data_IF_844086917687
#
_entry.id   IF_844086917687
#
_cell.length_a   1.000
_cell.length_b   1.000
_cell.length_c   1.000
_cell.angle_alpha   90.00
_cell.angle_beta   90.00
_cell.angle_gamma   90.00
#
_symmetry.space_group_name_H-M   'P 1'
#
loop_
_entity.id
_entity.type
_entity.pdbx_description
1 polymer ?
2 non-polymer ?
3 non-polymer ?
4 non-polymer ?
5 water ?
#
# COMPACT_ATOMS: atom_id res chain seq x y z
N UNK A 2 -23.88 10.35 12.58
CA UNK A 2 -24.05 9.53 13.82
C UNK A 2 -25.31 8.67 13.73
N UNK A 3 -25.57 8.10 12.56
CA UNK A 3 -26.75 7.27 12.38
C UNK A 3 -26.44 5.88 11.82
N UNK A 4 -27.08 4.88 12.41
CA UNK A 4 -26.91 3.49 11.99
C UNK A 4 -28.22 3.01 11.39
N UNK A 5 -28.21 2.70 10.09
CA UNK A 5 -29.40 2.23 9.40
C UNK A 5 -29.99 0.99 10.07
N UNK A 6 -31.31 0.98 10.24
CA UNK A 6 -31.99 -0.14 10.87
C UNK A 6 -31.91 -1.42 10.04
N UNK A 7 -31.77 -1.29 8.73
CA UNK A 7 -31.68 -2.44 7.84
C UNK A 7 -30.30 -3.10 7.88
N UNK A 8 -29.30 -2.40 8.39
CA UNK A 8 -27.96 -2.96 8.46
C UNK A 8 -27.91 -4.17 9.39
N UNK A 9 -27.11 -5.17 9.03
CA UNK A 9 -26.97 -6.38 9.84
C UNK A 9 -25.63 -6.24 10.56
N UNK A 10 -25.69 -6.13 11.88
CA UNK A 10 -24.50 -5.93 12.69
C UNK A 10 -24.40 -6.97 13.82
N UNK A 11 -23.35 -7.78 13.78
CA UNK A 11 -23.16 -8.79 14.81
C UNK A 11 -23.07 -8.16 16.18
N UNK A 12 -23.72 -8.76 17.18
CA UNK A 12 -23.64 -8.16 18.51
C UNK A 12 -22.22 -8.22 19.07
N UNK A 13 -21.37 -9.05 18.47
CA UNK A 13 -19.98 -9.16 18.93
C UNK A 13 -19.05 -8.13 18.32
N UNK A 14 -19.52 -7.42 17.30
CA UNK A 14 -18.70 -6.39 16.66
C UNK A 14 -18.64 -5.22 17.63
N UNK A 15 -17.56 -4.44 17.54
CA UNK A 15 -17.39 -3.28 18.41
C UNK A 15 -17.53 -2.02 17.56
N UNK A 16 -18.58 -1.24 17.83
CA UNK A 16 -18.85 -0.01 17.09
C UNK A 16 -18.71 1.18 18.02
N UNK A 17 -17.67 1.97 17.82
CA UNK A 17 -17.42 3.14 18.67
C UNK A 17 -18.46 4.23 18.41
N UNK A 18 -18.35 5.33 19.15
CA UNK A 18 -19.29 6.44 19.01
C UNK A 18 -19.06 7.25 17.73
N UNK A 19 -20.10 7.91 17.26
CA UNK A 19 -20.02 8.73 16.07
C UNK A 19 -19.96 7.96 14.75
N UNK A 20 -20.10 6.63 14.81
CA UNK A 20 -20.03 5.82 13.60
C UNK A 20 -21.33 5.85 12.78
N UNK A 21 -21.18 6.04 11.47
CA UNK A 21 -22.33 6.06 10.57
C UNK A 21 -22.32 4.80 9.74
N UNK A 22 -23.47 4.13 9.67
CA UNK A 22 -23.57 2.89 8.91
C UNK A 22 -24.79 2.99 8.00
N UNK A 23 -24.55 2.91 6.69
CA UNK A 23 -25.63 3.02 5.73
C UNK A 23 -26.53 1.82 5.63
N UNK A 24 -27.53 1.90 4.76
CA UNK A 24 -28.50 0.82 4.57
C UNK A 24 -27.87 -0.50 4.11
N UNK A 25 -28.38 -1.60 4.64
CA UNK A 25 -27.94 -2.94 4.26
C UNK A 25 -26.47 -3.30 4.46
N UNK A 26 -25.75 -2.61 5.34
CA UNK A 26 -24.36 -3.00 5.55
C UNK A 26 -24.37 -4.35 6.26
N UNK A 27 -23.33 -5.15 6.05
CA UNK A 27 -23.21 -6.45 6.69
C UNK A 27 -21.90 -6.42 7.48
N UNK A 28 -22.02 -6.50 8.80
CA UNK A 28 -20.87 -6.43 9.68
C UNK A 28 -20.72 -7.68 10.55
N UNK A 29 -19.64 -8.42 10.32
CA UNK A 29 -19.36 -9.65 11.03
C UNK A 29 -18.96 -9.52 12.50
N UNK A 30 -18.87 -10.66 13.18
CA UNK A 30 -18.55 -10.65 14.60
C UNK A 30 -17.12 -10.35 15.02
N UNK A 31 -16.22 -10.12 14.07
CA UNK A 31 -14.85 -9.81 14.43
C UNK A 31 -14.46 -8.39 14.02
N UNK A 32 -15.44 -7.59 13.63
CA UNK A 32 -15.18 -6.23 13.17
C UNK A 32 -15.13 -5.18 14.28
N UNK A 33 -14.30 -4.17 14.08
CA UNK A 33 -14.16 -3.07 15.01
C UNK A 33 -14.14 -1.79 14.20
N UNK A 34 -14.99 -0.83 14.57
CA UNK A 34 -15.05 0.43 13.86
C UNK A 34 -14.76 1.55 14.87
N UNK A 35 -13.65 2.24 14.65
CA UNK A 35 -13.27 3.32 15.55
C UNK A 35 -14.13 4.56 15.30
N UNK A 36 -13.95 5.56 16.15
CA UNK A 36 -14.70 6.81 16.08
C UNK A 36 -14.77 7.51 14.73
N UNK A 37 -15.95 8.00 14.40
CA UNK A 37 -16.14 8.75 13.17
C UNK A 37 -16.15 7.98 11.87
N UNK A 38 -16.09 6.65 11.93
CA UNK A 38 -16.09 5.86 10.70
C UNK A 38 -17.43 6.02 9.97
N UNK A 39 -17.38 6.16 8.66
CA UNK A 39 -18.59 6.30 7.87
C UNK A 39 -18.69 5.22 6.79
N UNK A 40 -19.71 4.37 6.92
CA UNK A 40 -19.93 3.31 5.95
C UNK A 40 -21.15 3.70 5.15
N UNK A 41 -21.03 3.74 3.84
CA UNK A 41 -22.19 4.06 3.01
C UNK A 41 -23.05 2.81 3.00
N UNK A 42 -24.09 2.80 2.18
CA UNK A 42 -24.95 1.63 2.11
C UNK A 42 -24.20 0.44 1.52
N UNK A 43 -24.62 -0.76 1.91
CA UNK A 43 -24.05 -2.00 1.37
C UNK A 43 -22.55 -2.25 1.47
N UNK A 44 -21.95 -1.93 2.61
CA UNK A 44 -20.53 -2.23 2.79
C UNK A 44 -20.49 -3.58 3.51
N UNK A 45 -19.59 -4.46 3.08
CA UNK A 45 -19.46 -5.76 3.73
C UNK A 45 -18.14 -5.83 4.49
N UNK A 46 -18.22 -6.04 5.80
CA UNK A 46 -17.03 -6.14 6.63
C UNK A 46 -17.07 -7.49 7.35
N UNK A 47 -16.11 -8.36 7.03
CA UNK A 47 -16.02 -9.69 7.62
C UNK A 47 -14.65 -9.90 8.26
N UNK A 48 -14.46 -11.08 8.85
CA UNK A 48 -13.18 -11.40 9.47
C UNK A 48 -12.78 -10.49 10.63
N UNK A 49 -11.52 -10.60 11.03
CA UNK A 49 -10.97 -9.82 12.13
C UNK A 49 -10.44 -8.53 11.54
N UNK A 50 -11.36 -7.60 11.32
CA UNK A 50 -11.06 -6.34 10.68
C UNK A 50 -11.25 -5.10 11.57
N UNK A 51 -10.24 -4.25 11.58
CA UNK A 51 -10.27 -3.02 12.35
C UNK A 51 -10.24 -1.87 11.34
N UNK A 52 -11.14 -0.90 11.52
CA UNK A 52 -11.24 0.26 10.65
C UNK A 52 -11.04 1.52 11.50
N UNK A 53 -9.92 2.21 11.25
CA UNK A 53 -9.55 3.40 12.00
C UNK A 53 -10.44 4.63 11.93
N UNK A 54 -10.25 5.53 12.88
CA UNK A 54 -11.02 6.76 13.00
C UNK A 54 -11.20 7.55 11.71
N UNK A 55 -12.43 7.97 11.49
CA UNK A 55 -12.81 8.80 10.35
C UNK A 55 -12.66 8.19 8.96
N UNK A 56 -12.38 6.89 8.89
CA UNK A 56 -12.26 6.29 7.57
C UNK A 56 -13.66 6.18 6.96
N UNK A 57 -13.77 6.44 5.66
CA UNK A 57 -15.06 6.36 4.97
C UNK A 57 -14.97 5.33 3.86
N UNK A 58 -15.98 4.45 3.80
CA UNK A 58 -16.01 3.38 2.82
C UNK A 58 -17.30 3.45 2.00
N UNK A 59 -17.15 3.46 0.68
CA UNK A 59 -18.29 3.57 -0.24
C UNK A 59 -19.01 2.25 -0.56
N UNK A 60 -20.21 2.34 -1.17
CA UNK A 60 -21.03 1.18 -1.53
C UNK A 60 -20.37 0.00 -2.22
N UNK A 61 -20.78 -1.19 -1.79
CA UNK A 61 -20.31 -2.44 -2.36
C UNK A 61 -18.85 -2.78 -2.20
N UNK A 62 -18.18 -2.18 -1.21
CA UNK A 62 -16.79 -2.51 -0.97
C UNK A 62 -16.84 -3.77 -0.11
N UNK A 63 -15.84 -4.64 -0.25
CA UNK A 63 -15.82 -5.86 0.55
C UNK A 63 -14.48 -5.93 1.27
N UNK A 64 -14.53 -5.92 2.60
CA UNK A 64 -13.29 -5.96 3.38
C UNK A 64 -13.33 -7.09 4.41
N UNK A 65 -12.26 -7.87 4.45
CA UNK A 65 -12.20 -8.92 5.44
C UNK A 65 -12.55 -10.33 5.03
N UNK A 66 -13.06 -10.54 3.80
CA UNK A 66 -13.36 -11.91 3.39
C UNK A 66 -12.03 -12.63 3.25
N UNK A 67 -12.06 -13.95 3.29
CA UNK A 67 -10.84 -14.75 3.21
C UNK A 67 -10.00 -14.53 1.95
N UNK A 68 -8.67 -14.63 2.08
CA UNK A 68 -7.82 -14.44 0.90
C UNK A 68 -8.17 -15.43 -0.19
N UNK A 69 -7.87 -15.07 -1.44
CA UNK A 69 -8.15 -15.92 -2.58
C UNK A 69 -7.13 -17.04 -2.66
N UNK A 70 -5.93 -16.77 -2.13
CA UNK A 70 -4.84 -17.73 -2.11
C UNK A 70 -5.31 -19.12 -1.69
N UNK A 71 -4.82 -20.14 -2.40
CA UNK A 71 -5.19 -21.53 -2.10
C UNK A 71 -4.53 -22.05 -0.84
N UNK A 72 -3.31 -21.58 -0.58
CA UNK A 72 -2.56 -22.01 0.60
C UNK A 72 -3.31 -21.70 1.90
N UNK A 73 -4.20 -20.72 1.87
CA UNK A 73 -4.97 -20.35 3.05
C UNK A 73 -5.79 -21.53 3.54
N UNK A 74 -5.84 -21.68 4.87
CA UNK A 74 -6.59 -22.78 5.47
C UNK A 74 -7.35 -22.33 6.72
N UNK A 75 -8.35 -21.48 6.53
CA UNK A 75 -9.13 -20.98 7.65
C UNK A 75 -8.26 -20.46 8.78
N UNK A 76 -7.11 -19.91 8.40
CA UNK A 76 -6.17 -19.37 9.37
C UNK A 76 -6.73 -18.18 10.14
N UNK A 77 -6.05 -17.84 11.23
CA UNK A 77 -6.41 -16.74 12.10
C UNK A 77 -5.58 -15.52 11.67
N UNK A 78 -6.17 -14.64 10.86
CA UNK A 78 -5.46 -13.45 10.39
C UNK A 78 -6.30 -12.19 10.54
N UNK A 79 -5.69 -11.03 10.32
CA UNK A 79 -6.39 -9.77 10.48
C UNK A 79 -6.24 -8.80 9.31
N UNK A 80 -7.12 -7.81 9.29
CA UNK A 80 -7.09 -6.75 8.29
C UNK A 80 -7.15 -5.51 9.17
N UNK A 81 -6.12 -4.68 9.09
CA UNK A 81 -6.07 -3.47 9.91
C UNK A 81 -5.96 -2.22 9.05
N UNK A 82 -6.98 -1.35 9.15
CA UNK A 82 -7.03 -0.13 8.37
C UNK A 82 -6.90 1.09 9.27
N UNK A 83 -6.10 2.06 8.83
CA UNK A 83 -5.86 3.26 9.61
C UNK A 83 -6.94 4.32 9.60
N UNK A 84 -6.52 5.54 9.90
CA UNK A 84 -7.41 6.69 9.99
C UNK A 84 -7.48 7.58 8.75
N UNK A 85 -8.61 8.26 8.61
CA UNK A 85 -8.84 9.18 7.50
C UNK A 85 -8.65 8.60 6.11
N UNK A 86 -9.02 7.33 5.94
CA UNK A 86 -8.89 6.71 4.64
C UNK A 86 -10.17 6.85 3.84
N UNK A 87 -10.02 6.80 2.52
CA UNK A 87 -11.15 6.87 1.60
C UNK A 87 -11.06 5.59 0.80
N UNK A 88 -12.07 4.73 0.92
CA UNK A 88 -12.08 3.47 0.20
C UNK A 88 -13.33 3.46 -0.67
N UNK A 89 -13.13 3.52 -1.98
CA UNK A 89 -14.23 3.59 -2.92
C UNK A 89 -14.96 2.30 -3.27
N UNK A 90 -15.97 2.44 -4.10
CA UNK A 90 -16.84 1.35 -4.54
C UNK A 90 -16.14 0.13 -5.16
N UNK A 91 -16.64 -1.05 -4.81
CA UNK A 91 -16.13 -2.31 -5.33
C UNK A 91 -14.72 -2.72 -4.95
N UNK A 92 -14.14 -2.08 -3.94
CA UNK A 92 -12.80 -2.48 -3.51
C UNK A 92 -12.93 -3.81 -2.79
N UNK A 93 -11.87 -4.61 -2.82
CA UNK A 93 -11.89 -5.92 -2.17
C UNK A 93 -10.55 -6.07 -1.48
N UNK A 94 -10.57 -6.18 -0.15
CA UNK A 94 -9.35 -6.28 0.63
C UNK A 94 -9.40 -7.48 1.57
N UNK A 95 -8.40 -8.34 1.48
CA UNK A 95 -8.33 -9.54 2.31
C UNK A 95 -7.32 -9.41 3.43
N UNK A 96 -7.50 -10.19 4.50
CA UNK A 96 -6.58 -10.19 5.65
C UNK A 96 -5.38 -11.06 5.30
N UNK A 97 -4.41 -11.12 6.19
CA UNK A 97 -3.20 -11.89 5.91
C UNK A 97 -3.32 -13.40 6.05
N UNK A 98 -2.18 -14.08 6.05
CA UNK A 98 -2.12 -15.53 6.18
C UNK A 98 -1.00 -15.92 7.14
N UNK A 99 -1.02 -17.17 7.58
CA UNK A 99 -0.02 -17.68 8.50
C UNK A 99 1.36 -17.72 7.83
N UNK A 100 1.36 -17.99 6.53
CA UNK A 100 2.62 -18.07 5.80
C UNK A 100 3.20 -16.68 5.53
N UNK A 101 2.35 -15.67 5.62
CA UNK A 101 2.79 -14.30 5.39
C UNK A 101 3.11 -13.61 6.70
N UNK A 102 2.40 -12.53 7.00
CA UNK A 102 2.62 -11.80 8.25
C UNK A 102 1.35 -11.80 9.11
N UNK A 103 0.46 -12.73 8.80
CA UNK A 103 -0.80 -12.89 9.53
C UNK A 103 -1.68 -11.65 9.51
N UNK A 104 -1.45 -10.76 8.54
CA UNK A 104 -2.26 -9.56 8.47
C UNK A 104 -2.03 -8.75 7.19
N UNK A 105 -3.00 -7.89 6.89
CA UNK A 105 -2.93 -6.98 5.77
C UNK A 105 -3.05 -5.65 6.49
N UNK A 106 -2.12 -4.74 6.23
CA UNK A 106 -2.11 -3.46 6.93
C UNK A 106 -2.18 -2.24 6.01
N UNK A 107 -3.00 -1.27 6.40
CA UNK A 107 -3.14 -0.05 5.64
C UNK A 107 -3.06 1.10 6.63
N UNK A 108 -2.24 2.10 6.29
CA UNK A 108 -2.04 3.25 7.16
C UNK A 108 -3.11 4.31 7.13
N UNK A 109 -2.68 5.57 7.14
CA UNK A 109 -3.60 6.71 7.16
C UNK A 109 -3.63 7.61 5.93
N UNK A 110 -4.73 8.33 5.80
CA UNK A 110 -4.93 9.29 4.72
C UNK A 110 -4.62 8.74 3.33
N UNK A 111 -5.15 7.56 3.04
CA UNK A 111 -4.96 6.97 1.72
C UNK A 111 -6.27 7.03 0.97
N UNK A 112 -6.17 6.94 -0.35
CA UNK A 112 -7.34 6.93 -1.20
C UNK A 112 -7.20 5.70 -2.09
N UNK A 113 -8.15 4.78 -1.98
CA UNK A 113 -8.15 3.59 -2.81
C UNK A 113 -9.41 3.75 -3.66
N UNK A 114 -9.22 4.06 -4.94
CA UNK A 114 -10.34 4.27 -5.85
C UNK A 114 -11.09 2.97 -6.11
N UNK A 115 -12.14 3.05 -6.91
CA UNK A 115 -12.98 1.89 -7.21
C UNK A 115 -12.28 0.70 -7.86
N UNK A 116 -12.81 -0.48 -7.58
CA UNK A 116 -12.30 -1.74 -8.12
C UNK A 116 -10.87 -2.09 -7.69
N UNK A 117 -10.36 -1.44 -6.66
CA UNK A 117 -8.99 -1.73 -6.20
C UNK A 117 -8.98 -2.98 -5.34
N UNK A 118 -8.07 -3.90 -5.63
CA UNK A 118 -7.96 -5.12 -4.82
C UNK A 118 -6.63 -5.17 -4.09
N UNK A 119 -6.69 -5.38 -2.77
CA UNK A 119 -5.49 -5.50 -1.97
C UNK A 119 -5.44 -6.93 -1.44
N UNK A 120 -4.48 -7.71 -1.93
CA UNK A 120 -4.37 -9.11 -1.52
C UNK A 120 -3.83 -9.31 -0.12
N UNK A 121 -3.93 -10.56 0.35
CA UNK A 121 -3.47 -10.92 1.67
C UNK A 121 -2.02 -10.54 1.92
N UNK A 122 -1.72 -10.20 3.17
CA UNK A 122 -0.36 -9.85 3.59
C UNK A 122 0.28 -8.62 2.99
N UNK A 123 -0.52 -7.74 2.39
CA UNK A 123 0.05 -6.51 1.84
C UNK A 123 0.17 -5.47 2.94
N UNK A 124 1.08 -4.54 2.75
CA UNK A 124 1.29 -3.48 3.70
C UNK A 124 1.33 -2.16 2.94
N UNK A 125 0.39 -1.29 3.25
CA UNK A 125 0.32 0.01 2.62
C UNK A 125 0.51 1.06 3.71
N UNK A 126 1.30 2.09 3.42
CA UNK A 126 1.57 3.13 4.40
C UNK A 126 0.49 4.21 4.45
N UNK A 127 0.94 5.47 4.43
CA UNK A 127 0.03 6.61 4.50
C UNK A 127 0.21 7.57 3.33
N UNK A 128 -0.81 8.41 3.10
CA UNK A 128 -0.77 9.40 2.02
C UNK A 128 -0.62 8.78 0.63
N UNK A 129 -1.10 7.56 0.47
CA UNK A 129 -1.01 6.89 -0.83
C UNK A 129 -2.28 7.01 -1.64
N UNK A 130 -2.15 6.82 -2.95
CA UNK A 130 -3.30 6.88 -3.84
C UNK A 130 -3.21 5.74 -4.85
N UNK A 131 -4.20 4.87 -4.82
CA UNK A 131 -4.26 3.75 -5.76
C UNK A 131 -5.48 4.01 -6.63
N UNK A 132 -5.24 4.24 -7.92
CA UNK A 132 -6.31 4.53 -8.88
C UNK A 132 -7.17 3.32 -9.24
N UNK A 133 -8.22 3.57 -10.03
CA UNK A 133 -9.15 2.54 -10.46
C UNK A 133 -8.50 1.23 -10.89
N UNK A 134 -9.05 0.14 -10.37
CA UNK A 134 -8.58 -1.19 -10.75
C UNK A 134 -7.17 -1.64 -10.41
N UNK A 135 -6.46 -0.90 -9.56
CA UNK A 135 -5.12 -1.34 -9.20
C UNK A 135 -5.26 -2.70 -8.53
N UNK A 136 -4.40 -3.63 -8.93
CA UNK A 136 -4.45 -4.99 -8.39
C UNK A 136 -3.14 -5.36 -7.70
N UNK A 137 -3.21 -5.58 -6.39
CA UNK A 137 -2.02 -5.95 -5.64
C UNK A 137 -2.04 -7.45 -5.33
N UNK A 138 -0.99 -8.14 -5.72
CA UNK A 138 -0.88 -9.56 -5.43
C UNK A 138 -0.47 -9.66 -3.96
N UNK A 139 -0.22 -10.86 -3.47
CA UNK A 139 0.12 -11.00 -2.07
C UNK A 139 1.50 -10.55 -1.62
N UNK A 140 1.62 -10.28 -0.32
CA UNK A 140 2.89 -9.90 0.31
C UNK A 140 3.56 -8.63 -0.24
N UNK A 141 2.78 -7.67 -0.70
CA UNK A 141 3.35 -6.44 -1.24
C UNK A 141 3.52 -5.37 -0.16
N UNK A 142 4.59 -4.59 -0.28
CA UNK A 142 4.86 -3.51 0.67
C UNK A 142 4.92 -2.19 -0.09
N UNK A 143 4.11 -1.24 0.35
CA UNK A 143 4.04 0.07 -0.28
C UNK A 143 4.32 1.16 0.77
N UNK A 144 5.33 1.99 0.51
CA UNK A 144 5.70 3.04 1.44
C UNK A 144 4.75 4.23 1.44
N UNK A 145 5.10 5.28 2.17
CA UNK A 145 4.26 6.47 2.23
C UNK A 145 4.38 7.28 0.94
N UNK A 146 3.36 8.09 0.68
CA UNK A 146 3.34 8.96 -0.50
C UNK A 146 3.58 8.26 -1.83
N UNK A 147 2.92 7.12 -2.03
CA UNK A 147 3.05 6.39 -3.27
C UNK A 147 1.77 6.53 -4.09
N UNK A 148 1.92 6.82 -5.38
CA UNK A 148 0.78 6.94 -6.28
C UNK A 148 0.89 5.83 -7.31
N UNK A 149 -0.19 5.08 -7.50
CA UNK A 149 -0.18 4.02 -8.48
C UNK A 149 -1.35 4.27 -9.45
N UNK A 150 -1.01 4.44 -10.72
CA UNK A 150 -2.02 4.69 -11.74
C UNK A 150 -2.98 3.56 -12.00
N UNK A 151 -4.16 3.91 -12.52
CA UNK A 151 -5.20 2.93 -12.79
C UNK A 151 -4.83 1.72 -13.62
N UNK A 152 -5.47 0.61 -13.30
CA UNK A 152 -5.30 -0.65 -14.01
C UNK A 152 -3.88 -1.22 -13.95
N UNK A 153 -3.13 -0.87 -12.92
CA UNK A 153 -1.77 -1.38 -12.76
C UNK A 153 -1.80 -2.63 -11.89
N UNK A 154 -0.98 -3.62 -12.25
CA UNK A 154 -0.90 -4.86 -11.50
C UNK A 154 0.49 -4.95 -10.87
N UNK A 155 0.54 -5.23 -9.58
CA UNK A 155 1.81 -5.37 -8.85
C UNK A 155 1.89 -6.84 -8.46
N UNK A 156 2.99 -7.49 -8.82
CA UNK A 156 3.16 -8.91 -8.52
C UNK A 156 3.58 -9.17 -7.07
N UNK A 157 3.43 -10.43 -6.65
CA UNK A 157 3.73 -10.84 -5.29
C UNK A 157 5.13 -10.47 -4.79
N UNK A 158 5.20 -10.10 -3.51
CA UNK A 158 6.45 -9.74 -2.85
C UNK A 158 7.15 -8.48 -3.35
N UNK A 159 6.51 -7.74 -4.24
CA UNK A 159 7.13 -6.51 -4.73
C UNK A 159 7.09 -5.46 -3.63
N UNK A 160 8.13 -4.64 -3.56
CA UNK A 160 8.18 -3.58 -2.56
C UNK A 160 8.38 -2.24 -3.24
N UNK A 161 7.53 -1.27 -2.91
CA UNK A 161 7.63 0.06 -3.49
C UNK A 161 7.95 1.00 -2.33
N UNK A 162 9.09 1.67 -2.40
CA UNK A 162 9.51 2.57 -1.33
C UNK A 162 8.76 3.89 -1.35
N UNK A 163 9.05 4.71 -0.35
CA UNK A 163 8.43 6.02 -0.16
C UNK A 163 8.56 6.96 -1.36
N UNK A 164 7.53 7.77 -1.56
CA UNK A 164 7.52 8.76 -2.63
C UNK A 164 7.58 8.30 -4.07
N UNK A 165 7.19 7.08 -4.36
CA UNK A 165 7.23 6.59 -5.73
C UNK A 165 5.95 6.83 -6.51
N UNK A 166 6.08 6.90 -7.83
CA UNK A 166 4.94 7.09 -8.69
C UNK A 166 4.96 5.98 -9.74
N UNK A 167 3.85 5.27 -9.88
CA UNK A 167 3.77 4.20 -10.86
C UNK A 167 2.67 4.54 -11.86
N UNK A 168 3.06 4.64 -13.13
CA UNK A 168 2.11 4.97 -14.19
C UNK A 168 1.02 3.92 -14.34
N UNK A 169 -0.14 4.33 -14.86
CA UNK A 169 -1.22 3.40 -15.05
C UNK A 169 -0.90 2.31 -16.05
N UNK A 170 -1.69 1.23 -16.02
CA UNK A 170 -1.50 0.09 -16.92
C UNK A 170 -0.12 -0.56 -16.89
N UNK A 171 0.57 -0.44 -15.76
CA UNK A 171 1.90 -1.05 -15.65
C UNK A 171 1.77 -2.42 -14.99
N UNK A 172 2.81 -3.22 -15.15
CA UNK A 172 2.88 -4.55 -14.55
C UNK A 172 4.25 -4.54 -13.89
N UNK A 173 4.28 -4.42 -12.56
CA UNK A 173 5.53 -4.36 -11.82
C UNK A 173 5.90 -5.67 -11.15
N UNK A 174 7.09 -6.17 -11.48
CA UNK A 174 7.57 -7.42 -10.90
C UNK A 174 8.84 -7.26 -10.10
N UNK A 175 9.28 -6.03 -9.91
CA UNK A 175 10.50 -5.77 -9.14
C UNK A 175 10.33 -4.60 -8.18
N UNK A 176 11.23 -4.50 -7.21
CA UNK A 176 11.20 -3.44 -6.21
C UNK A 176 11.57 -2.09 -6.79
N UNK A 177 11.03 -1.03 -6.19
CA UNK A 177 11.29 0.32 -6.65
C UNK A 177 11.83 1.17 -5.49
N UNK A 178 13.06 1.68 -5.62
CA UNK A 178 13.70 2.50 -4.60
C UNK A 178 12.96 3.82 -4.40
N UNK A 179 13.17 4.48 -3.25
CA UNK A 179 12.50 5.74 -2.96
C UNK A 179 12.58 6.86 -3.99
N UNK A 180 11.48 7.59 -4.11
CA UNK A 180 11.34 8.73 -5.02
C UNK A 180 11.48 8.47 -6.51
N UNK A 181 11.25 7.23 -6.95
CA UNK A 181 11.35 6.90 -8.36
C UNK A 181 10.00 6.80 -9.05
N UNK A 182 9.99 7.08 -10.35
CA UNK A 182 8.76 6.98 -11.13
C UNK A 182 8.94 5.75 -12.00
N UNK A 183 7.90 4.93 -12.10
CA UNK A 183 7.93 3.70 -12.88
C UNK A 183 6.83 3.66 -13.92
N UNK A 184 7.05 2.89 -14.98
CA UNK A 184 6.08 2.77 -16.06
C UNK A 184 6.44 1.62 -17.00
N UNK A 185 5.43 1.09 -17.70
CA UNK A 185 5.69 0.01 -18.64
C UNK A 185 5.08 -1.32 -18.25
N UNK A 186 4.81 -2.17 -19.25
CA UNK A 186 4.24 -3.48 -18.95
C UNK A 186 5.20 -4.08 -17.95
N UNK A 187 6.36 -4.54 -18.42
CA UNK A 187 7.35 -5.06 -17.49
C UNK A 187 8.01 -3.77 -17.01
N UNK A 188 7.34 -3.12 -16.08
CA UNK A 188 7.75 -1.84 -15.50
C UNK A 188 9.23 -1.65 -15.18
N UNK A 189 9.72 -0.43 -15.43
CA UNK A 189 11.10 -0.05 -15.17
C UNK A 189 11.14 1.40 -14.69
N UNK A 190 12.25 1.81 -14.08
CA UNK A 190 12.40 3.17 -13.58
C UNK A 190 12.73 4.17 -14.68
N UNK A 191 11.91 5.21 -14.81
CA UNK A 191 12.10 6.22 -15.85
C UNK A 191 12.69 7.53 -15.34
N UNK A 192 12.91 7.62 -14.03
CA UNK A 192 13.47 8.84 -13.48
C UNK A 192 13.01 9.04 -12.05
N UNK A 193 13.06 10.27 -11.57
CA UNK A 193 12.64 10.56 -10.21
C UNK A 193 11.29 11.26 -10.11
N UNK A 194 10.63 11.06 -8.99
CA UNK A 194 9.33 11.67 -8.72
C UNK A 194 9.60 13.08 -8.20
N UNK A 195 10.06 13.93 -9.10
CA UNK A 195 10.39 15.32 -8.80
C UNK A 195 9.27 16.05 -8.08
N UNK A 196 8.06 15.98 -8.62
CA UNK A 196 6.93 16.66 -8.02
C UNK A 196 6.73 16.30 -6.56
N UNK A 197 6.98 15.04 -6.22
CA UNK A 197 6.84 14.58 -4.84
C UNK A 197 7.98 15.08 -3.98
N UNK A 198 9.21 14.94 -4.48
CA UNK A 198 10.39 15.37 -3.73
C UNK A 198 10.32 16.86 -3.41
N UNK A 199 9.81 17.65 -4.36
CA UNK A 199 9.72 19.09 -4.18
C UNK A 199 8.83 19.54 -3.03
N UNK A 200 7.89 18.69 -2.63
CA UNK A 200 7.01 19.06 -1.53
C UNK A 200 7.48 18.49 -0.21
N UNK A 201 8.26 17.41 -0.25
CA UNK A 201 8.75 16.78 0.96
C UNK A 201 10.23 17.05 1.24
N UNK A 202 11.00 17.30 0.19
CA UNK A 202 12.43 17.52 0.36
C UNK A 202 12.95 18.90 -0.03
N UNK A 203 14.10 19.25 0.55
CA UNK A 203 14.76 20.52 0.30
C UNK A 203 15.57 20.36 -0.99
N UNK A 204 15.74 21.46 -1.72
CA UNK A 204 16.48 21.42 -2.98
C UNK A 204 17.83 20.71 -2.90
N UNK A 205 18.65 21.09 -1.92
CA UNK A 205 19.98 20.48 -1.77
C UNK A 205 19.92 18.96 -1.75
N UNK A 206 18.99 18.41 -0.97
CA UNK A 206 18.85 16.97 -0.84
C UNK A 206 18.33 16.33 -2.12
N UNK A 207 17.53 17.07 -2.87
CA UNK A 207 17.00 16.54 -4.12
C UNK A 207 18.15 16.34 -5.10
N UNK A 208 19.08 17.28 -5.13
CA UNK A 208 20.25 17.18 -6.00
C UNK A 208 21.09 15.98 -5.60
N UNK A 209 21.30 15.84 -4.29
CA UNK A 209 22.08 14.74 -3.75
C UNK A 209 21.50 13.40 -4.20
N UNK A 210 20.18 13.27 -4.13
CA UNK A 210 19.52 12.03 -4.53
C UNK A 210 19.75 11.71 -6.01
N UNK A 211 19.60 12.71 -6.87
CA UNK A 211 19.81 12.49 -8.30
C UNK A 211 21.22 11.91 -8.49
N UNK A 212 22.19 12.59 -7.90
CA UNK A 212 23.58 12.16 -7.98
C UNK A 212 23.73 10.74 -7.46
N UNK A 213 23.15 10.47 -6.30
CA UNK A 213 23.21 9.16 -5.69
C UNK A 213 22.76 8.07 -6.65
N UNK A 214 21.57 8.24 -7.21
CA UNK A 214 21.03 7.26 -8.13
C UNK A 214 21.86 7.11 -9.40
N UNK A 215 22.42 8.22 -9.87
CA UNK A 215 23.25 8.18 -11.07
C UNK A 215 24.45 7.28 -10.84
N UNK A 216 25.03 7.37 -9.65
CA UNK A 216 26.18 6.55 -9.30
C UNK A 216 25.77 5.12 -9.01
N UNK A 217 24.62 4.96 -8.35
CA UNK A 217 24.12 3.64 -8.01
C UNK A 217 23.80 2.80 -9.24
N UNK A 218 23.24 3.44 -10.26
CA UNK A 218 22.87 2.71 -11.46
C UNK A 218 23.89 2.66 -12.58
N UNK A 219 25.16 2.81 -12.24
CA UNK A 219 26.21 2.71 -13.25
C UNK A 219 26.26 1.22 -13.60
N UNK A 220 26.55 0.89 -14.86
CA UNK A 220 26.61 -0.50 -15.30
C UNK A 220 27.65 -1.44 -14.68
N UNK A 221 28.89 -0.98 -14.57
CA UNK A 221 29.96 -1.84 -14.04
C UNK A 221 29.72 -2.44 -12.67
N UNK A 222 30.01 -1.70 -11.58
CA UNK A 222 29.74 -2.37 -10.31
C UNK A 222 28.25 -2.68 -10.17
N UNK A 223 27.93 -3.86 -9.65
CA UNK A 223 26.54 -4.24 -9.47
C UNK A 223 25.86 -3.20 -8.59
N UNK A 224 24.54 -3.16 -8.65
CA UNK A 224 23.77 -2.21 -7.85
C UNK A 224 24.10 -2.46 -6.37
N UNK A 225 24.09 -3.74 -5.99
CA UNK A 225 24.38 -4.13 -4.62
C UNK A 225 25.74 -3.62 -4.14
N UNK A 226 26.77 -3.83 -4.95
CA UNK A 226 28.11 -3.39 -4.57
C UNK A 226 28.18 -1.86 -4.45
N UNK A 227 27.51 -1.16 -5.35
CA UNK A 227 27.52 0.30 -5.30
C UNK A 227 26.77 0.78 -4.06
N UNK A 228 25.71 0.07 -3.70
CA UNK A 228 24.91 0.42 -2.54
C UNK A 228 25.74 0.29 -1.26
N UNK A 229 26.45 -0.84 -1.15
CA UNK A 229 27.28 -1.09 0.03
C UNK A 229 28.39 -0.04 0.14
N UNK A 230 29.00 0.29 -0.99
CA UNK A 230 30.06 1.29 -1.00
C UNK A 230 29.49 2.65 -0.62
N UNK A 231 28.28 2.91 -1.05
CA UNK A 231 27.61 4.17 -0.77
C UNK A 231 27.38 4.34 0.73
N UNK A 232 27.09 3.22 1.40
CA UNK A 232 26.85 3.24 2.83
C UNK A 232 28.15 3.48 3.60
N UNK A 233 29.27 3.09 2.99
CA UNK A 233 30.58 3.27 3.59
C UNK A 233 31.03 4.72 3.45
N UNK A 234 30.97 5.23 2.22
CA UNK A 234 31.39 6.60 1.94
C UNK A 234 30.43 7.65 2.50
N UNK A 235 29.31 7.21 3.07
CA UNK A 235 28.34 8.13 3.63
C UNK A 235 27.60 7.50 4.81
N UNK A 236 28.36 7.01 5.78
CA UNK A 236 27.79 6.36 6.96
C UNK A 236 26.78 7.27 7.65
N UNK A 237 26.90 8.58 7.41
CA UNK A 237 25.99 9.53 8.01
C UNK A 237 25.28 10.37 6.96
N UNK A 238 24.16 9.85 6.49
CA UNK A 238 23.34 10.51 5.48
C UNK A 238 22.06 9.70 5.42
N UNK A 239 20.96 10.26 5.96
CA UNK A 239 19.66 9.61 5.99
C UNK A 239 19.19 9.07 4.64
N UNK A 240 19.36 9.86 3.59
CA UNK A 240 18.93 9.45 2.26
C UNK A 240 19.68 8.22 1.76
N UNK A 241 20.99 8.19 1.96
CA UNK A 241 21.79 7.05 1.53
C UNK A 241 21.31 5.81 2.29
N UNK A 242 21.09 5.98 3.60
CA UNK A 242 20.65 4.88 4.44
C UNK A 242 19.30 4.35 3.98
N UNK A 243 18.36 5.26 3.75
CA UNK A 243 17.02 4.92 3.33
C UNK A 243 17.00 4.20 1.98
N UNK A 244 17.75 4.74 1.03
CA UNK A 244 17.82 4.17 -0.32
C UNK A 244 18.64 2.90 -0.43
N UNK A 245 19.87 2.93 0.08
CA UNK A 245 20.74 1.77 -0.02
C UNK A 245 20.32 0.56 0.81
N UNK A 246 19.81 0.79 2.02
CA UNK A 246 19.38 -0.34 2.84
C UNK A 246 18.18 -1.00 2.18
N UNK A 247 17.35 -0.19 1.52
CA UNK A 247 16.17 -0.72 0.82
C UNK A 247 16.65 -1.67 -0.27
N UNK A 248 17.61 -1.19 -1.06
CA UNK A 248 18.19 -1.97 -2.14
C UNK A 248 18.80 -3.29 -1.70
N UNK A 249 19.62 -3.25 -0.66
CA UNK A 249 20.28 -4.45 -0.16
C UNK A 249 19.30 -5.46 0.43
N UNK A 250 18.12 -5.00 0.82
CA UNK A 250 17.11 -5.89 1.41
C UNK A 250 16.17 -6.50 0.37
N UNK A 251 16.29 -6.06 -0.88
CA UNK A 251 15.43 -6.56 -1.95
C UNK A 251 15.44 -8.08 -2.14
N UNK A 252 14.25 -8.66 -2.32
CA UNK A 252 14.10 -10.09 -2.53
C UNK A 252 13.90 -10.40 -4.00
N UNK A 253 13.02 -9.64 -4.64
CA UNK A 253 12.74 -9.84 -6.06
C UNK A 253 13.72 -9.11 -6.95
N UNK A 254 14.58 -8.30 -6.33
CA UNK A 254 15.54 -7.54 -7.10
C UNK A 254 14.98 -6.16 -7.38
N UNK A 255 15.84 -5.22 -7.73
CA UNK A 255 15.41 -3.85 -8.00
C UNK A 255 15.07 -3.68 -9.47
N UNK A 256 14.08 -2.85 -9.75
CA UNK A 256 13.63 -2.59 -11.11
C UNK A 256 14.74 -2.02 -11.99
N UNK A 257 14.56 -2.16 -13.29
CA UNK A 257 15.50 -1.68 -14.30
C UNK A 257 15.50 -0.15 -14.28
N UNK A 258 16.65 0.46 -14.53
CA UNK A 258 16.74 1.92 -14.54
C UNK A 258 16.69 2.46 -15.97
N UNK A 259 17.80 3.03 -16.45
CA UNK A 259 17.86 3.59 -17.79
C UNK A 259 19.31 3.87 -18.18
N UNK A 260 20.24 3.41 -17.37
CA UNK A 260 21.66 3.61 -17.63
C UNK A 260 22.47 2.40 -17.21
#
# INVERSE_FOLDING_TARGET
>A
MSKIAKTAIISPKAEINKGVEIGEFCVIGDGVKLDEGVKLHNNVTLQGHTFVGKNTEIFPFAVLGTQPQDLKYKGEYSELIIGEDNLIREFCMINPGTEGGIKKTLIGDKNLLMAYVHVAHDCVIGSHCILANGVTLAGHIEIGDYVNIGGLTAIHQFVRIAKGCMIAGKSALGKDVPPYCTVEGNRAFIRGLNRHRMRQLLESKDIDFIYALYKRLFRPIPSLRESAKLELEEHANNPFVKEICSFILESSRGVAYKSSEYSSEEKQEE
#
